data_IF_428960296625
#
_entry.id   IF_428960296625
#
_cell.length_a   1.000
_cell.length_b   1.000
_cell.length_c   1.000
_cell.angle_alpha   90.00
_cell.angle_beta   90.00
_cell.angle_gamma   90.00
#
_symmetry.space_group_name_H-M   'P 1'
#
loop_
_entity.id
_entity.type
_entity.pdbx_description
1 polymer ?
#
# COMPACT_ATOMS: atom_id res chain seq x y z
N UNK A 1 22.55 -16.07 3.39
CA UNK A 1 21.30 -16.83 3.03
C UNK A 1 19.84 -16.23 3.61
N UNK A 2 18.88 -16.18 3.16
CA UNK A 2 18.05 -15.57 4.13
C UNK A 2 16.69 -16.25 3.38
N UNK A 3 15.91 -16.33 3.92
CA UNK A 3 14.07 -16.62 3.71
C UNK A 3 13.07 -15.34 4.30
N UNK A 4 12.30 -15.06 3.03
CA UNK A 4 10.65 -14.05 3.40
C UNK A 4 10.72 -13.96 4.85
N UNK A 5 11.12 -14.93 6.11
CA UNK A 5 10.19 -15.30 7.40
C UNK A 5 11.49 -15.76 8.54
N UNK A 6 12.35 -16.00 7.93
CA UNK A 6 13.45 -16.24 8.71
C UNK A 6 13.83 -17.35 8.55
N UNK A 7 14.20 -18.21 10.02
CA UNK A 7 14.12 -19.37 10.31
C UNK A 7 15.60 -19.85 10.70
N UNK A 8 15.53 -21.09 11.00
CA UNK A 8 17.03 -21.99 11.13
C UNK A 8 17.70 -22.36 10.24
N UNK A 9 19.35 -21.60 9.70
CA UNK A 9 20.09 -21.80 8.24
C UNK A 9 19.74 -20.33 8.25
N UNK A 10 19.24 -19.33 8.18
CA UNK A 10 18.87 -17.92 7.69
C UNK A 10 20.44 -17.04 8.11
N UNK A 11 20.98 -16.27 8.07
CA UNK A 11 22.35 -15.72 8.31
C UNK A 11 21.40 -14.19 8.61
N UNK A 12 20.64 -13.76 8.22
CA UNK A 12 19.85 -12.48 8.48
C UNK A 12 18.29 -13.42 9.10
N UNK A 13 18.34 -12.41 10.04
CA UNK A 13 16.35 -11.97 11.04
C UNK A 13 15.80 -11.35 10.39
N UNK A 14 14.75 -11.85 9.28
CA UNK A 14 13.74 -11.56 8.42
C UNK A 14 12.46 -11.58 8.74
N UNK A 15 11.50 -10.75 8.85
CA UNK A 15 10.48 -10.79 9.11
C UNK A 15 9.84 -11.02 8.46
N UNK A 16 8.09 -11.12 8.75
CA UNK A 16 6.71 -10.84 7.84
C UNK A 16 6.53 -9.69 8.77
N UNK A 17 5.71 -8.27 8.49
CA UNK A 17 5.57 -7.49 9.12
C UNK A 17 3.81 -6.93 8.92
N UNK A 18 2.55 -7.46 9.22
CA UNK A 18 1.59 -7.03 8.73
C UNK A 18 0.80 -6.14 9.55
N UNK A 19 1.38 -5.40 10.36
CA UNK A 19 0.60 -4.46 11.45
C UNK A 19 -0.09 -3.50 11.05
N UNK A 20 -1.19 -3.12 11.77
CA UNK A 20 -2.20 -1.86 10.66
C UNK A 20 -2.84 -3.04 9.10
N UNK A 21 -2.31 -4.10 8.17
CA UNK A 21 -2.78 -4.49 7.72
C UNK A 21 -4.11 -5.52 8.29
N UNK A 22 -4.38 -6.96 8.31
CA UNK A 22 -4.52 -8.01 9.26
C UNK A 22 -5.14 -7.54 10.72
N UNK A 23 -4.27 -6.79 11.41
CA UNK A 23 -4.22 -6.76 12.80
C UNK A 23 -3.11 -6.13 13.01
N UNK A 24 -2.84 -5.65 14.39
CA UNK A 24 -2.06 -5.12 15.17
C UNK A 24 -2.40 -3.00 15.05
N UNK A 25 -1.14 -2.72 15.32
CA UNK A 25 -1.10 -1.19 15.24
C UNK A 25 -0.31 -0.79 14.66
N UNK A 26 -0.79 -0.11 13.53
CA UNK A 26 -0.29 0.89 12.60
C UNK A 26 1.01 1.63 12.93
N UNK A 27 0.51 2.51 14.16
CA UNK A 27 1.27 3.31 15.10
C UNK A 27 2.57 2.76 15.30
N UNK A 28 2.56 1.53 15.52
CA UNK A 28 3.72 1.00 16.03
C UNK A 28 4.48 0.14 14.64
N UNK A 29 4.70 0.16 13.88
CA UNK A 29 5.21 -0.70 12.85
C UNK A 29 6.96 -0.07 12.72
N UNK A 30 6.86 1.60 12.91
CA UNK A 30 8.45 1.44 13.10
C UNK A 30 8.76 1.06 13.95
N UNK A 31 8.51 1.34 15.40
CA UNK A 31 9.32 0.62 16.54
C UNK A 31 9.57 -1.22 15.99
N UNK A 32 8.19 -1.62 15.58
CA UNK A 32 8.05 -3.28 15.64
C UNK A 32 9.62 -3.13 14.33
N UNK A 33 9.76 -2.35 13.59
CA UNK A 33 11.16 -3.22 12.51
C UNK A 33 12.12 -2.48 12.86
N UNK A 34 12.43 -1.84 14.01
CA UNK A 34 13.79 -1.14 14.37
C UNK A 34 14.07 -2.46 15.44
N UNK A 35 13.39 -3.16 15.73
CA UNK A 35 13.67 -4.41 16.83
C UNK A 35 15.14 -4.77 16.84
N UNK A 36 15.75 -5.00 17.62
CA UNK A 36 17.02 -5.49 17.71
C UNK A 36 17.15 -7.16 17.02
N UNK A 37 17.91 -7.01 16.42
CA UNK A 37 18.42 -8.12 15.07
C UNK A 37 16.81 -8.62 13.68
N UNK A 38 16.38 -7.02 13.58
CA UNK A 38 15.47 -7.61 12.79
C UNK A 38 16.60 -5.81 11.48
N UNK A 39 16.87 -6.95 10.31
CA UNK A 39 17.63 -6.73 9.36
C UNK A 39 16.75 -5.90 7.99
N UNK A 40 15.75 -6.85 8.24
CA UNK A 40 15.17 -6.79 6.67
C UNK A 40 13.75 -7.13 6.97
N UNK A 41 12.56 -6.51 6.64
CA UNK A 41 11.41 -6.78 6.76
C UNK A 41 10.77 -7.95 4.77
N UNK A 42 11.24 -8.72 5.11
CA UNK A 42 10.50 -9.67 3.93
C UNK A 42 9.54 -9.62 3.52
N UNK A 43 8.53 -8.65 4.24
CA UNK A 43 7.07 -9.14 3.72
C UNK A 43 6.34 -8.01 4.32
N UNK A 44 5.64 -6.81 3.48
CA UNK A 44 4.78 -6.27 4.05
C UNK A 44 3.99 -5.69 3.19
N UNK A 45 2.49 -5.08 3.44
CA UNK A 45 1.89 -4.43 2.42
C UNK A 45 0.46 -4.84 2.68
N UNK A 46 0.30 -5.65 1.32
CA UNK A 46 -0.87 -6.62 0.91
C UNK A 46 -2.29 -5.93 1.38
N UNK A 47 -2.17 -4.80 0.90
CA UNK A 47 -4.03 -4.19 1.13
C UNK A 47 -4.55 -5.00 -0.27
N UNK A 48 -5.87 -4.80 0.02
CA UNK A 48 -6.50 -5.48 -1.90
C UNK A 48 -7.40 -3.94 -2.30
N UNK A 49 -7.05 -3.98 -3.00
CA UNK A 49 -8.25 -3.34 -3.96
C UNK A 49 -7.91 -3.26 -5.39
N UNK A 50 -9.00 -3.09 -6.06
CA UNK A 50 -8.94 -3.14 -7.62
C UNK A 50 -10.01 -1.62 -8.05
N UNK A 51 -9.98 -0.83 -8.79
CA UNK A 51 -10.76 -0.22 -8.85
C UNK A 51 -12.10 0.14 -7.76
N UNK A 52 -11.88 0.44 -6.60
CA UNK A 52 -12.45 0.06 -5.93
C UNK A 52 -12.53 1.64 -4.64
N UNK A 53 -13.17 2.69 -4.60
CA UNK A 53 -12.90 4.28 -4.23
C UNK A 53 -14.13 4.50 -3.17
N UNK A 54 -13.31 4.94 -2.06
CA UNK A 54 -13.89 5.11 -0.94
C UNK A 54 -13.84 6.62 -0.44
N UNK A 55 -14.27 7.68 0.35
CA UNK A 55 -14.27 8.58 0.84
C UNK A 55 -13.08 8.06 2.00
N UNK A 56 -11.77 8.81 2.57
CA UNK A 56 -11.22 8.51 3.06
C UNK A 56 -11.62 8.00 4.34
N UNK A 57 -11.16 6.55 4.55
CA UNK A 57 -11.15 5.82 5.69
C UNK A 57 -10.23 5.94 6.73
N UNK A 58 -10.57 6.52 7.99
CA UNK A 58 -9.59 6.01 9.02
C UNK A 58 -9.13 4.78 9.15
N UNK A 59 -8.00 4.34 10.28
CA UNK A 59 -7.37 3.05 10.35
C UNK A 59 -8.58 1.93 10.99
N UNK A 60 -9.15 2.81 11.71
CA UNK A 60 -10.22 1.88 12.79
C UNK A 60 -11.41 1.34 11.90
N UNK A 61 -11.49 1.96 10.49
CA UNK A 61 -12.80 1.54 9.78
C UNK A 61 -12.56 -0.19 9.62
N UNK A 62 -13.39 -0.61 9.70
CA UNK A 62 -12.95 -2.17 9.23
C UNK A 62 -14.32 -2.50 7.98
N UNK A 63 -13.53 -3.20 7.29
CA UNK A 63 -14.43 -3.69 5.92
C UNK A 63 -14.02 -2.76 4.48
N UNK A 64 -13.64 -1.69 4.45
CA UNK A 64 -12.57 -0.69 3.71
C UNK A 64 -11.77 -1.02 2.75
N UNK A 65 -12.15 -1.58 1.69
CA UNK A 65 -10.72 -2.27 0.78
C UNK A 65 -11.10 -1.75 -0.45
N UNK A 66 -10.64 0.03 -0.35
CA UNK A 66 -10.74 1.56 -1.74
C UNK A 66 -8.81 1.16 -1.50
N UNK A 67 -8.92 2.24 -2.71
CA UNK A 67 -7.19 2.31 -3.07
C UNK A 67 -6.93 3.45 -2.44
N UNK A 68 -7.87 4.56 -1.83
CA UNK A 68 -7.90 5.37 -0.86
C UNK A 68 -7.10 5.12 0.35
N UNK A 69 -7.66 3.81 0.92
CA UNK A 69 -7.08 3.21 1.95
C UNK A 69 -5.97 2.48 1.94
N UNK A 70 -5.19 1.79 0.90
CA UNK A 70 -4.48 1.43 0.43
C UNK A 70 -2.93 2.37 0.74
N UNK A 71 -3.36 3.64 -0.64
CA UNK A 71 -2.45 4.65 -0.10
C UNK A 71 -2.05 5.11 0.76
N UNK A 72 -3.24 5.53 1.89
CA UNK A 72 -3.06 5.97 3.05
C UNK A 72 -2.06 5.00 4.37
N UNK A 73 -2.49 3.59 4.10
CA UNK A 73 -1.53 2.71 4.69
C UNK A 73 -0.11 2.29 4.21
N UNK A 74 0.15 2.04 3.05
CA UNK A 74 1.22 2.41 2.46
C UNK A 74 2.10 3.72 2.51
N UNK A 75 1.54 4.52 2.80
CA UNK A 75 2.28 5.77 3.17
C UNK A 75 2.84 5.91 4.05
N UNK A 76 2.14 6.27 5.67
CA UNK A 76 2.02 5.51 6.54
C UNK A 76 3.07 4.83 7.26
N UNK A 77 3.36 3.62 6.46
CA UNK A 77 4.18 2.61 6.76
C UNK A 77 5.94 2.62 6.41
N UNK A 78 5.57 3.39 4.80
CA UNK A 78 7.13 4.13 4.31
C UNK A 78 7.26 5.02 5.16
N UNK A 79 6.80 6.07 5.60
CA UNK A 79 7.03 6.62 6.83
C UNK A 79 7.95 6.44 7.55
N UNK A 80 6.99 5.69 8.18
CA UNK A 80 7.31 4.78 9.87
C UNK A 80 9.27 4.32 9.51
N UNK A 81 8.93 3.13 8.20
CA UNK A 81 9.93 2.86 8.03
C UNK A 81 11.42 3.58 7.31
N UNK A 82 11.13 4.99 6.73
CA UNK A 82 12.51 5.99 6.69
C UNK A 82 12.67 6.49 8.11
N UNK A 83 11.57 6.60 9.47
CA UNK A 83 12.19 6.96 10.56
C UNK A 83 12.79 6.11 11.28
N UNK A 84 13.34 5.18 10.73
CA UNK A 84 14.34 4.11 11.46
C UNK A 84 15.23 3.70 10.56
N UNK A 85 15.42 4.35 8.94
CA UNK A 85 16.38 3.44 8.26
C UNK A 85 17.97 3.49 9.19
N UNK A 86 18.19 3.79 9.82
CA UNK A 86 19.39 3.55 10.55
C UNK A 86 19.81 2.11 11.03
N UNK A 87 18.85 1.79 11.15
CA UNK A 87 18.08 0.16 11.95
C UNK A 87 17.88 -1.07 11.24
N UNK A 88 17.20 0.06 9.90
CA UNK A 88 16.60 -1.69 9.18
C UNK A 88 17.35 -1.19 7.53
N UNK A 89 17.77 -2.09 7.14
CA UNK A 89 18.30 -2.32 5.72
C UNK A 89 17.40 -1.90 4.43
N UNK A 90 15.61 -2.58 4.84
CA UNK A 90 14.82 -2.40 4.47
C UNK A 90 13.99 -3.54 4.30
N UNK A 91 12.67 -3.27 3.44
CA UNK A 91 11.45 -3.64 3.11
C UNK A 91 10.92 -4.28 1.83
N UNK A 92 10.05 -5.38 1.76
CA UNK A 92 9.93 -5.91 0.57
C UNK A 92 8.31 -5.55 0.06
N UNK A 93 7.61 -5.17 -0.21
CA UNK A 93 6.00 -4.47 -0.50
C UNK A 93 5.59 -6.21 -1.22
N UNK A 94 4.48 -6.63 -0.63
CA UNK A 94 3.41 -7.97 -1.15
C UNK A 94 2.60 -6.99 -1.55
N UNK A 95 2.01 -7.08 -3.21
CA UNK A 95 3.25 -7.58 -3.94
C UNK A 95 3.29 -6.21 -5.04
N UNK A 96 3.81 -6.55 -6.03
CA UNK A 96 3.84 -5.42 -7.23
C UNK A 96 3.07 -5.78 -8.34
N UNK A 97 2.49 -7.31 -8.95
CA UNK A 97 1.12 -7.26 -9.62
C UNK A 97 0.66 -8.40 -9.01
N UNK A 98 -0.88 -8.30 -8.67
CA UNK A 98 -2.15 -8.81 -8.78
C UNK A 98 -1.73 -9.88 -9.70
N UNK A 99 -2.25 -11.01 -9.37
CA UNK A 99 -2.30 -12.40 -9.81
C UNK A 99 -3.12 -13.03 -9.94
N UNK A 100 -3.56 -14.28 -10.79
CA UNK A 100 -4.43 -15.83 -10.11
C UNK A 100 -4.05 -16.30 -9.31
N UNK A 101 -4.43 -16.83 -8.53
CA UNK A 101 -4.15 -18.27 -7.68
C UNK A 101 -5.10 -18.92 -7.52
N UNK A 102 -5.02 -19.88 -8.03
CA UNK A 102 -6.07 -20.62 -8.35
C UNK A 102 -5.94 -21.87 -7.53
N UNK A 103 -7.20 -22.39 -6.90
CA UNK A 103 -7.13 -23.37 -5.33
C UNK A 103 -6.65 -22.38 -4.50
N UNK A 104 -6.24 -21.54 -4.00
CA UNK A 104 -5.92 -20.53 -2.84
C UNK A 104 -7.65 -20.81 -1.83
N UNK A 105 -7.54 -21.36 -0.70
CA UNK A 105 -8.24 -21.18 0.30
C UNK A 105 -8.33 -21.05 1.47
N UNK A 106 -8.27 -19.40 1.80
CA UNK A 106 -7.88 -18.90 3.10
C UNK A 106 -9.27 -18.80 3.73
N UNK A 107 -9.48 -19.26 4.79
CA UNK A 107 -11.26 -19.90 5.46
C UNK A 107 -11.63 -18.20 5.85
N UNK A 108 -11.08 -17.15 6.16
CA UNK A 108 -11.00 -15.85 6.04
C UNK A 108 -11.42 -15.44 5.26
N UNK A 109 -11.09 -15.42 4.19
CA UNK A 109 -11.26 -14.86 2.54
C UNK A 109 -12.23 -15.20 1.86
N UNK A 110 -13.05 -16.49 2.34
CA UNK A 110 -14.54 -16.87 1.80
C UNK A 110 -15.42 -15.87 2.01
N UNK A 111 -15.38 -15.45 3.57
CA UNK A 111 -16.42 -14.41 4.33
C UNK A 111 -16.24 -12.90 3.78
N UNK A 112 -15.48 -12.58 2.91
CA UNK A 112 -15.40 -11.59 2.51
C UNK A 112 -15.83 -11.22 0.61
N UNK A 113 -16.91 -10.32 0.30
CA UNK A 113 -17.38 -10.34 -0.59
C UNK A 113 -16.79 -9.99 -1.68
N UNK A 114 -15.53 -9.09 -1.50
CA UNK A 114 -14.38 -8.85 -2.82
C UNK A 114 -13.40 -10.05 -2.90
N UNK A 115 -13.18 -10.97 -2.02
CA UNK A 115 -12.81 -12.52 -1.82
C UNK A 115 -13.32 -13.27 -2.64
N UNK A 116 -14.74 -13.11 -3.33
CA UNK A 116 -15.40 -13.88 -3.82
C UNK A 116 -15.33 -13.81 -5.20
N UNK A 117 -14.72 -12.74 -5.96
CA UNK A 117 -14.24 -12.37 -7.56
C UNK A 117 -13.23 -13.48 -8.05
N UNK A 118 -13.25 -14.63 -7.81
CA UNK A 118 -12.50 -15.34 -8.18
C UNK A 118 -11.32 -15.65 -6.96
N UNK A 119 -10.54 -16.76 -7.93
CA UNK A 119 -9.16 -17.48 -7.30
C UNK A 119 -7.79 -16.22 -7.72
N UNK A 120 -8.08 -15.03 -7.41
CA UNK A 120 -7.23 -13.92 -7.58
C UNK A 120 -6.24 -13.49 -6.44
N UNK A 121 -5.40 -13.09 -6.34
CA UNK A 121 -4.56 -12.22 -5.26
C UNK A 121 -4.46 -10.27 -6.22
N UNK A 122 -5.40 -9.90 -5.33
CA UNK A 122 -5.53 -8.34 -5.51
C UNK A 122 -4.79 -7.57 -4.62
N UNK A 123 -3.64 -7.35 -4.56
CA UNK A 123 -2.64 -7.05 -3.50
C UNK A 123 -1.58 -6.44 -4.43
N UNK A 124 -1.53 -6.09 -5.79
CA UNK A 124 -0.58 -5.44 -6.36
C UNK A 124 -0.83 -3.82 -6.10
N UNK A 125 0.31 -3.36 -6.50
CA UNK A 125 0.67 -2.05 -7.19
C UNK A 125 0.12 -2.01 -8.41
N UNK A 126 0.04 -3.21 -9.11
CA UNK A 126 -1.11 -2.83 -10.54
C UNK A 126 -1.85 -4.07 -10.52
N UNK A 127 -2.40 -3.77 -11.65
CA UNK A 127 -3.67 -4.91 -11.63
C UNK A 127 -2.98 -6.39 -12.60
N UNK A 128 -3.70 -7.63 -12.58
CA UNK A 128 -3.18 -8.33 -13.46
C UNK A 128 -2.79 -8.11 -15.03
N UNK A 129 -3.31 -7.01 -15.40
CA UNK A 129 -2.79 -6.70 -16.95
C UNK A 129 -2.07 -5.58 -16.77
N UNK A 130 -1.25 -5.23 -15.45
CA UNK A 130 -0.45 -4.13 -15.56
C UNK A 130 -0.52 -2.79 -15.73
N UNK A 131 -2.09 -2.95 -15.16
CA UNK A 131 -2.79 -1.68 -14.78
C UNK A 131 -1.82 -1.03 -14.00
N UNK A 132 -1.91 0.76 -13.58
CA UNK A 132 -0.71 1.15 -12.13
C UNK A 132 -2.16 1.77 -11.92
N UNK A 133 -2.52 0.76 -9.78
CA UNK A 133 -3.52 1.81 -9.14
C UNK A 133 -2.86 3.06 -8.58
N UNK A 134 -3.24 3.70 -8.19
CA UNK A 134 -2.92 5.18 -6.89
C UNK A 134 -1.86 5.12 -6.42
N UNK A 135 -1.92 3.57 -5.68
CA UNK A 135 -0.72 2.98 -4.52
C UNK A 135 0.75 3.01 -5.29
N UNK A 136 0.49 3.00 -6.88
CA UNK A 136 1.83 2.94 -8.01
C UNK A 136 2.30 3.89 -7.79
N UNK A 137 1.39 4.78 -8.09
CA UNK A 137 2.44 6.14 -8.19
C UNK A 137 2.25 7.14 -6.92
N UNK A 138 1.87 6.27 -5.81
CA UNK A 138 2.17 6.80 -4.72
C UNK A 138 3.97 6.15 -4.54
N UNK A 139 3.88 5.18 -4.52
CA UNK A 139 5.37 4.44 -4.40
C UNK A 139 6.58 5.26 -5.13
N UNK A 140 6.11 5.43 -6.61
CA UNK A 140 7.15 5.94 -7.65
C UNK A 140 7.16 7.49 -7.37
N UNK A 141 6.83 8.53 -6.81
CA UNK A 141 6.40 9.63 -5.82
C UNK A 141 7.44 9.79 -4.89
N UNK A 142 7.76 8.63 -4.11
CA UNK A 142 8.31 8.33 -2.89
C UNK A 142 10.19 8.18 -3.30
N UNK A 143 10.13 7.05 -4.43
CA UNK A 143 11.56 6.51 -4.08
C UNK A 143 12.14 6.46 -5.96
N UNK A 144 11.38 7.44 -7.29
CA UNK A 144 11.74 7.91 -8.25
C UNK A 144 12.42 9.29 -8.50
N UNK A 145 13.88 9.48 -8.67
CA UNK A 145 14.47 10.69 -8.58
C UNK A 145 14.13 11.45 -9.56
N UNK A 146 13.47 12.48 -9.65
CA UNK A 146 12.94 13.60 -10.09
C UNK A 146 14.24 13.98 -11.29
N UNK A 147 15.38 13.92 -11.48
CA UNK A 147 16.07 14.06 -12.47
C UNK A 147 16.30 12.96 -13.34
N UNK A 148 15.59 11.45 -12.78
CA UNK A 148 15.38 10.56 -13.70
C UNK A 148 13.92 10.66 -14.47
N UNK A 149 13.43 10.62 -13.76
CA UNK A 149 11.82 10.76 -13.86
C UNK A 149 10.72 11.55 -13.31
N UNK A 150 10.70 13.06 -13.82
CA UNK A 150 9.73 13.82 -13.10
C UNK A 150 8.21 13.68 -13.63
N UNK A 151 7.38 13.34 -11.94
CA UNK A 151 6.28 13.30 -12.25
C UNK A 151 5.40 14.10 -11.53
N UNK A 152 3.85 14.03 -11.87
CA UNK A 152 2.96 14.31 -11.33
C UNK A 152 1.99 13.70 -11.71
N UNK A 153 0.75 12.95 -11.05
CA UNK A 153 -0.31 12.10 -10.74
C UNK A 153 -1.43 12.71 -9.73
N UNK A 154 -2.52 13.12 -10.73
CA UNK A 154 -3.78 13.17 -9.90
C UNK A 154 -4.48 12.11 -9.06
N UNK A 155 -4.65 11.87 -7.90
CA UNK A 155 -5.15 10.66 -7.33
C UNK A 155 -6.69 10.83 -7.44
N UNK A 156 -6.63 9.09 -7.72
CA UNK A 156 -7.94 8.63 -8.35
C UNK A 156 -8.85 9.30 -9.35
N UNK A 157 -7.94 9.19 -10.07
CA UNK A 157 -8.05 9.67 -11.97
C UNK A 157 -9.46 9.21 -12.46
N UNK A 158 -9.37 7.92 -11.80
CA UNK A 158 -10.78 7.01 -12.63
C UNK A 158 -12.09 7.28 -11.53
N UNK A 159 -11.51 7.80 -10.74
CA UNK A 159 -12.89 8.49 -9.97
C UNK A 159 -13.41 9.99 -10.09
N UNK A 160 -13.95 10.45 -10.81
CA UNK A 160 -14.84 11.36 -11.60
C UNK A 160 -15.48 12.30 -11.08
N UNK A 161 -16.79 11.33 -10.07
CA UNK A 161 -17.88 11.70 -9.42
C UNK A 161 -17.99 11.94 -7.52
N UNK A 162 -17.03 12.57 -7.06
CA UNK A 162 -16.75 12.63 -5.90
C UNK A 162 -18.37 13.64 -4.72
N UNK A 163 -19.02 13.07 -4.13
CA UNK A 163 -19.78 14.07 -3.76
C UNK A 163 -19.74 13.91 -1.95
N UNK A 164 -20.02 14.91 -1.01
CA UNK A 164 -19.74 14.82 0.38
C UNK A 164 -21.19 14.40 0.44
N UNK A 165 -21.31 13.78 1.46
CA UNK A 165 -23.14 13.26 2.06
C UNK A 165 -24.08 14.71 2.52
N UNK A 166 -23.32 15.81 2.63
CA UNK A 166 -24.48 16.77 2.73
C UNK A 166 -24.58 17.81 1.63
N UNK A 167 -24.58 17.06 -0.07
CA UNK A 167 -24.83 17.34 -1.19
C UNK A 167 -24.07 18.56 -1.66
N UNK A 168 -23.04 19.49 -0.94
CA UNK A 168 -22.07 20.36 -1.23
C UNK A 168 -21.00 19.54 -1.72
N UNK A 169 -20.69 20.06 -3.08
CA UNK A 169 -19.46 19.41 -4.12
C UNK A 169 -18.18 20.53 -3.37
N UNK A 170 -17.68 19.37 -2.45
CA UNK A 170 -16.77 19.42 -2.32
C UNK A 170 -15.63 18.13 -2.68
N UNK A 171 -14.66 18.64 -3.68
CA UNK A 171 -13.18 17.90 -4.21
C UNK A 171 -12.10 18.07 -3.25
N UNK A 172 -11.92 17.53 -2.70
CA UNK A 172 -10.09 16.98 -2.52
C UNK A 172 -9.46 16.78 -3.48
N UNK A 173 -8.52 17.73 -3.71
CA UNK A 173 -7.60 17.76 -4.95
C UNK A 173 -6.10 16.70 -3.80
N UNK A 174 -5.57 15.55 -4.77
CA UNK A 174 -4.61 15.06 -4.21
C UNK A 174 -3.83 14.68 -5.44
N UNK A 175 -2.39 14.96 -5.25
CA UNK A 175 -1.38 14.62 -6.60
C UNK A 175 -0.58 14.12 -5.63
N UNK A 176 0.52 13.11 -6.46
CA UNK A 176 1.13 12.60 -6.05
C UNK A 176 2.64 12.79 -6.59
N UNK A 177 3.41 13.60 -6.13
CA UNK A 177 4.84 14.26 -6.98
C UNK A 177 6.08 14.06 -6.54
N UNK A 178 7.49 13.63 -7.40
CA UNK A 178 8.40 13.87 -6.82
C UNK A 178 9.08 15.00 -7.03
N UNK A 179 8.81 15.82 -7.62
CA UNK A 179 8.95 17.30 -7.81
C UNK A 179 9.15 18.36 -6.48
N UNK A 180 9.66 19.28 -6.50
CA UNK A 180 9.65 20.48 -5.72
C UNK A 180 8.37 21.18 -5.61
N UNK A 181 7.96 21.30 -6.56
CA UNK A 181 6.34 21.94 -6.82
C UNK A 181 5.53 21.45 -7.58
N UNK A 182 4.38 21.67 -7.55
CA UNK A 182 3.22 21.31 -8.06
C UNK A 182 2.26 22.45 -8.64
N UNK A 183 2.00 23.14 -10.01
CA UNK A 183 1.09 24.03 -10.43
C UNK A 183 -0.52 23.29 -10.71
N UNK A 184 -1.46 23.61 -9.88
CA UNK A 184 -2.56 23.20 -10.28
C UNK A 184 -3.61 24.58 -11.19
N UNK A 185 -4.56 23.94 -12.52
CA UNK A 185 -5.03 25.16 -12.79
C UNK A 185 -6.16 24.69 -13.18
N UNK A 186 -6.99 25.68 -13.17
CA UNK A 186 -8.72 25.24 -13.10
C UNK A 186 -9.08 26.13 -14.76
N UNK A 187 -9.02 25.70 -15.37
CA UNK A 187 -9.93 26.29 -16.78
C UNK A 187 -11.46 26.18 -17.14
#
# INVERSE_FOLDING_TARGET
ITTCNGGDGSDWNVIQNWSGTYGGDIYKYGYELSRPNQLLNGEYGAWRSIDLHTEPAAFDAKGIWSEERMCLLMETKIRQAESVKDSVCGQFQWIYSSHDNPGRRQPDEALRRIDKVGPFNYKGLVTPWEEPLDVYYMYKSNYRLPEEEPMVYLVSHTWNNRFEKSGRRRATIEAYSNCDSVLLYND
#
